data_IF_332940669485
#
_entry.id   IF_332940669485
#
_cell.length_a   1.000
_cell.length_b   1.000
_cell.length_c   1.000
_cell.angle_alpha   90.00
_cell.angle_beta   90.00
_cell.angle_gamma   90.00
#
_symmetry.space_group_name_H-M   'P 1'
#
loop_
_entity.id
_entity.type
_entity.pdbx_description
1 polymer ?
#
# COMPACT_ATOMS: atom_id res chain seq x y z
N UNK A 1 15.50 1.46 -2.39
CA UNK A 1 13.88 1.07 -1.12
C UNK A 1 13.75 -0.44 -0.98
N UNK A 2 13.72 -0.82 0.03
CA UNK A 2 13.10 -2.32 0.49
C UNK A 2 12.23 -2.23 0.82
N UNK A 3 10.99 -3.18 0.49
CA UNK A 3 9.49 -3.19 1.60
C UNK A 3 9.76 -4.31 1.91
N UNK A 4 9.02 -4.40 3.38
CA UNK A 4 8.59 -5.38 4.06
C UNK A 4 6.96 -5.80 3.56
N UNK A 5 6.78 -6.23 3.44
CA UNK A 5 5.26 -6.54 2.71
C UNK A 5 4.15 -8.11 3.66
N UNK A 6 2.96 -8.12 4.69
CA UNK A 6 2.86 -9.28 4.92
C UNK A 6 1.32 -9.05 3.97
N UNK A 7 1.15 -10.28 3.63
CA UNK A 7 -0.09 -10.74 3.16
C UNK A 7 -1.29 -10.92 3.96
N UNK A 8 -2.29 -9.85 3.36
CA UNK A 8 -3.25 -9.89 4.03
C UNK A 8 -4.19 -10.87 4.40
N UNK A 9 -4.68 -11.24 5.34
CA UNK A 9 -5.38 -12.56 5.48
C UNK A 9 -6.65 -12.95 4.74
N UNK A 10 -7.55 -11.81 4.09
CA UNK A 10 -8.88 -11.59 3.19
C UNK A 10 -8.14 -11.26 1.77
N UNK A 11 -7.14 -11.31 0.96
CA UNK A 11 -6.19 -11.37 0.32
C UNK A 11 -6.64 -12.48 -0.89
N UNK A 12 -7.25 -11.93 -2.20
CA UNK A 12 -7.59 -12.79 -3.04
C UNK A 12 -6.50 -14.13 -3.25
N UNK A 13 -5.21 -13.54 -3.33
CA UNK A 13 -3.97 -14.26 -3.52
C UNK A 13 -4.03 -15.55 -2.14
N UNK A 14 -4.38 -15.25 -1.36
CA UNK A 14 -4.42 -15.98 0.28
C UNK A 14 -5.51 -17.29 -0.01
N UNK A 15 -6.41 -16.86 -0.30
CA UNK A 15 -7.98 -17.12 -0.21
C UNK A 15 -7.68 -18.37 -1.69
N UNK A 16 -6.59 -17.99 -2.90
CA UNK A 16 -6.20 -19.10 -3.61
C UNK A 16 -5.12 -20.34 -3.49
N UNK A 17 -4.68 -19.38 -2.27
CA UNK A 17 -3.78 -20.71 -1.87
C UNK A 17 -3.98 -21.32 -0.98
N UNK A 18 -5.30 -21.34 0.11
CA UNK A 18 -5.71 -21.97 0.92
C UNK A 18 -6.84 -23.30 -0.05
N UNK A 19 -7.08 -22.64 -1.33
CA UNK A 19 -8.25 -23.13 -1.71
C UNK A 19 -7.40 -24.53 -2.37
N UNK A 20 -6.35 -24.14 -2.84
CA UNK A 20 -5.05 -24.97 -3.59
C UNK A 20 -4.16 -25.94 -2.47
N UNK A 21 -4.76 -26.41 -1.48
CA UNK A 21 -3.96 -26.67 -0.31
C UNK A 21 -2.35 -26.78 0.02
N UNK A 22 -2.09 -25.20 -0.21
CA UNK A 22 -0.65 -24.87 -0.14
C UNK A 22 -0.55 -24.47 1.75
N UNK A 23 0.62 -25.06 1.78
CA UNK A 23 0.58 -24.67 3.18
C UNK A 23 1.00 -23.65 3.44
N UNK A 24 -0.26 -22.86 4.68
CA UNK A 24 0.04 -21.64 4.85
C UNK A 24 0.63 -21.41 6.58
N UNK A 25 2.13 -20.99 5.98
CA UNK A 25 2.68 -19.96 7.28
C UNK A 25 2.31 -20.09 8.44
N UNK A 26 2.60 -20.74 9.82
CA UNK A 26 2.01 -20.38 10.76
C UNK A 26 2.04 -19.14 11.34
N UNK A 27 0.69 -18.03 11.38
CA UNK A 27 1.05 -16.58 10.96
C UNK A 27 1.23 -16.25 12.42
N UNK A 28 1.34 -16.35 13.45
CA UNK A 28 1.58 -16.04 15.29
C UNK A 28 3.28 -16.17 15.20
N UNK A 29 3.81 -17.04 15.08
CA UNK A 29 5.04 -17.11 15.15
C UNK A 29 6.41 -16.54 14.04
N UNK A 30 6.02 -17.01 12.82
CA UNK A 30 7.04 -16.88 12.18
C UNK A 30 7.20 -15.51 11.67
N UNK A 31 6.14 -14.86 11.54
CA UNK A 31 5.81 -13.43 10.59
C UNK A 31 6.88 -12.35 11.58
N UNK A 32 6.77 -12.18 13.14
CA UNK A 32 7.76 -11.54 13.51
C UNK A 32 8.98 -11.51 13.72
N UNK A 33 9.58 -12.86 13.31
CA UNK A 33 10.76 -13.36 13.30
C UNK A 33 11.31 -13.21 12.17
N UNK A 34 10.44 -13.41 11.06
CA UNK A 34 10.79 -13.04 9.85
C UNK A 34 11.32 -11.44 9.12
N UNK A 35 10.24 -10.46 10.50
CA UNK A 35 10.13 -9.49 10.60
C UNK A 35 11.54 -8.54 10.90
N UNK A 36 11.87 -9.32 12.12
CA UNK A 36 13.10 -8.81 12.91
C UNK A 36 14.03 -9.29 12.34
N UNK A 37 14.28 -10.16 11.60
CA UNK A 37 15.44 -10.52 10.90
C UNK A 37 15.71 -9.68 9.89
N UNK A 38 14.41 -9.68 9.34
CA UNK A 38 14.67 -8.83 7.82
C UNK A 38 15.32 -7.12 8.43
N UNK A 39 14.76 -7.05 9.32
CA UNK A 39 15.33 -5.47 9.64
C UNK A 39 16.36 -5.18 10.17
N UNK A 40 17.26 -6.19 11.04
CA UNK A 40 18.41 -6.61 11.30
C UNK A 40 19.52 -6.59 10.15
N UNK A 41 18.83 -7.66 8.96
CA UNK A 41 20.05 -7.36 8.00
C UNK A 41 19.92 -6.22 7.26
N UNK A 42 18.91 -5.34 7.36
CA UNK A 42 18.48 -4.25 6.28
C UNK A 42 19.64 -3.09 7.45
N UNK A 43 19.53 -2.92 8.29
CA UNK A 43 20.51 -2.14 9.32
C UNK A 43 21.73 -2.50 9.05
N UNK A 44 22.06 -3.61 9.12
CA UNK A 44 23.49 -4.21 8.93
C UNK A 44 23.94 -3.39 7.59
N UNK A 45 23.46 -3.44 6.75
CA UNK A 45 23.60 -3.21 5.23
C UNK A 45 23.53 -1.41 5.52
N UNK A 46 23.04 -0.49 6.09
CA UNK A 46 22.92 0.46 6.37
C UNK A 46 21.43 1.44 5.77
N UNK A 47 20.33 -0.04 5.67
CA UNK A 47 18.47 0.94 5.85
C UNK A 47 18.50 1.07 6.50
N UNK A 48 17.60 2.16 6.21
CA UNK A 48 16.90 3.07 7.98
C UNK A 48 15.52 3.28 7.65
N UNK A 49 14.32 2.52 8.63
CA UNK A 49 13.12 2.56 8.27
C UNK A 49 12.94 4.21 7.99
N UNK A 50 11.90 4.23 6.69
CA UNK A 50 11.50 5.63 6.46
C UNK A 50 9.91 5.97 6.43
N UNK A 51 9.46 5.06 5.89
CA UNK A 51 8.08 5.04 5.79
C UNK A 51 7.51 3.75 6.26
N UNK A 52 6.13 4.06 6.89
CA UNK A 52 5.49 2.81 7.89
C UNK A 52 3.68 3.04 7.71
N UNK A 53 3.36 2.05 7.09
CA UNK A 53 1.87 1.96 6.68
C UNK A 53 1.22 1.06 7.28
N UNK A 54 0.25 1.15 8.48
CA UNK A 54 -0.42 0.44 8.96
C UNK A 54 -1.70 -0.04 8.42
N UNK A 55 -1.49 -1.35 8.38
CA UNK A 55 -2.52 -2.48 7.64
C UNK A 55 -3.81 -2.88 8.52
N UNK A 56 -4.73 -2.52 7.92
CA UNK A 56 -6.15 -3.62 8.67
C UNK A 56 -6.73 -4.56 8.18
N UNK A 57 -6.96 -5.65 8.97
CA UNK A 57 -7.48 -7.04 9.03
C UNK A 57 -6.22 -7.62 8.48
N UNK A 58 -5.26 -7.87 9.22
CA UNK A 58 -3.98 -8.80 9.05
C UNK A 58 -4.15 -10.52 9.75
N UNK A 59 -3.56 -10.90 8.63
CA UNK A 59 -3.64 -12.07 9.53
C UNK A 59 -2.66 -12.45 10.70
N UNK A 60 -2.89 -13.44 11.60
CA UNK A 60 -1.95 -13.41 12.84
C UNK A 60 -2.19 -12.19 14.01
N UNK A 61 -3.36 -11.85 13.98
CA UNK A 61 -3.58 -10.79 15.28
C UNK A 61 -4.25 -11.19 16.34
N UNK A 62 -3.17 -11.72 17.48
CA UNK A 62 -2.93 -11.93 18.73
C UNK A 62 -2.63 -10.03 18.60
N UNK A 63 -3.53 -9.56 19.77
CA UNK A 63 -3.97 -8.19 20.08
C UNK A 63 -2.41 -7.34 20.01
N UNK A 64 -1.18 -7.76 20.39
CA UNK A 64 -0.07 -6.92 20.07
C UNK A 64 1.10 -7.20 19.04
N UNK A 65 1.02 -7.85 17.81
CA UNK A 65 1.54 -7.71 16.71
C UNK A 65 1.06 -6.59 15.93
N UNK A 66 1.79 -5.53 15.72
CA UNK A 66 1.86 -4.01 14.44
C UNK A 66 2.36 -4.53 13.95
N UNK A 67 1.72 -5.55 12.54
CA UNK A 67 2.45 -5.50 11.21
C UNK A 67 1.96 -4.72 10.53
N UNK A 68 3.22 -4.00 9.81
CA UNK A 68 3.04 -2.86 8.93
C UNK A 68 3.71 -2.84 7.81
N UNK A 69 3.44 -2.11 7.02
CA UNK A 69 4.30 -2.14 5.69
C UNK A 69 4.99 -1.39 5.73
N UNK A 70 6.29 -1.54 5.83
CA UNK A 70 7.67 -0.45 6.42
C UNK A 70 8.67 -0.78 5.23
N UNK A 71 9.02 0.59 4.57
CA UNK A 71 9.68 0.82 3.94
C UNK A 71 10.92 1.22 4.30
N UNK A 72 12.19 0.77 4.09
CA UNK A 72 13.87 1.21 4.10
C UNK A 72 14.53 2.12 2.74
N UNK A 73 15.26 2.43 3.36
CA UNK A 73 16.37 3.17 2.55
C UNK A 73 17.35 3.49 3.26
N UNK A 74 18.92 3.90 1.98
CA UNK A 74 19.84 4.56 2.86
C UNK A 74 19.15 5.88 2.51
N UNK A 75 19.65 6.59 3.62
CA UNK A 75 20.12 8.22 3.35
C UNK A 75 20.06 8.47 2.27
N UNK A 76 19.15 9.61 1.78
CA UNK A 76 19.19 10.53 0.62
C UNK A 76 18.98 9.62 -0.80
N UNK A 77 18.10 8.12 -0.25
CA UNK A 77 17.33 6.92 -1.43
C UNK A 77 16.07 6.90 -1.28
N UNK A 78 15.72 7.56 -0.11
CA UNK A 78 13.95 7.16 0.02
C UNK A 78 13.32 7.46 -1.32
N UNK A 79 12.14 6.81 -1.41
CA UNK A 79 11.40 7.25 -2.57
C UNK A 79 10.42 8.38 -1.96
N UNK A 80 10.43 9.16 -2.86
CA UNK A 80 9.84 10.74 -3.18
C UNK A 80 8.19 10.51 -3.29
N UNK A 81 7.84 9.19 -3.79
CA UNK A 81 6.00 9.15 -4.23
C UNK A 81 6.09 8.74 -2.84
N UNK A 82 6.02 7.58 -1.90
CA UNK A 82 6.06 7.74 -0.46
C UNK A 82 5.83 8.47 0.35
N UNK A 83 6.92 9.43 0.28
CA UNK A 83 6.42 10.86 1.37
C UNK A 83 5.42 11.46 0.88
N UNK A 84 5.30 12.05 -0.22
CA UNK A 84 4.10 12.45 -0.97
C UNK A 84 2.72 12.00 -0.63
N UNK A 85 2.60 10.53 -0.61
CA UNK A 85 1.48 10.33 -0.63
C UNK A 85 1.05 10.35 0.88
N UNK A 86 1.76 9.82 1.58
CA UNK A 86 1.53 10.25 3.23
C UNK A 86 0.96 11.67 3.75
N UNK A 87 2.34 12.61 3.46
CA UNK A 87 1.94 13.93 3.38
C UNK A 87 0.64 14.88 3.01
N UNK A 88 0.35 14.07 2.02
CA UNK A 88 -1.21 14.52 1.55
C UNK A 88 -0.37 16.09 0.65
N UNK A 89 0.68 16.26 0.29
CA UNK A 89 1.43 17.71 -0.40
C UNK A 89 0.29 17.79 -1.63
N UNK A 90 0.51 16.53 -2.83
CA UNK A 90 0.60 16.87 -3.98
C UNK A 90 -0.92 15.64 -4.30
N UNK A 91 -1.08 16.43 -5.50
CA UNK A 91 -2.42 15.66 -5.90
C UNK A 91 -1.93 14.25 -6.90
N UNK A 92 -2.16 12.84 -6.37
CA UNK A 92 -2.10 11.77 -6.85
C UNK A 92 -2.87 11.23 -8.18
N UNK A 93 -2.63 11.29 -9.35
CA UNK A 93 -3.64 11.22 -10.26
C UNK A 93 -3.16 9.50 -10.27
N UNK A 94 -4.45 8.63 -9.89
CA UNK A 94 -4.25 7.30 -10.56
C UNK A 94 -5.12 6.63 -11.59
N UNK A 95 -4.41 6.12 -12.27
CA UNK A 95 -4.91 4.90 -13.51
C UNK A 95 -5.12 3.73 -13.49
N UNK A 96 -6.28 3.33 -14.48
CA UNK A 96 -6.33 2.05 -14.40
C UNK A 96 -7.32 1.42 -13.36
N UNK A 97 -7.85 0.52 -13.59
CA UNK A 97 -9.36 -0.13 -12.87
C UNK A 97 -8.94 -0.37 -10.99
N UNK A 98 -9.56 0.28 -10.27
CA UNK A 98 -9.56 0.48 -9.22
C UNK A 98 -8.76 1.50 -8.07
N UNK A 99 -7.73 2.02 -9.23
CA UNK A 99 -7.16 2.97 -8.59
C UNK A 99 -7.97 4.29 -8.36
N UNK A 100 -7.28 4.87 -7.48
CA UNK A 100 -7.71 6.16 -5.94
C UNK A 100 -6.96 7.05 -6.20
N UNK A 101 -7.52 8.38 -7.27
CA UNK A 101 -6.92 9.48 -7.06
C UNK A 101 -7.01 10.44 -5.94
N UNK A 102 -5.67 10.89 -5.59
CA UNK A 102 -5.83 11.81 -4.47
C UNK A 102 -5.91 13.66 -5.36
N UNK A 103 -6.69 13.90 -4.61
CA UNK A 103 -7.39 15.44 -4.99
C UNK A 103 -6.60 16.32 -4.04
N UNK A 104 -5.41 17.13 -4.28
CA UNK A 104 -5.45 17.86 -3.35
C UNK A 104 -6.20 19.66 -2.97
N UNK A 105 -6.38 20.08 -2.50
CA UNK A 105 -6.61 21.14 -2.37
C UNK A 105 -6.50 22.35 -1.54
N UNK A 106 -5.58 22.62 -1.65
CA UNK A 106 -4.73 23.40 -1.03
C UNK A 106 -5.25 24.63 -0.26
N UNK A 107 -6.10 25.14 -1.20
CA UNK A 107 -6.83 26.38 -0.07
C UNK A 107 -7.71 26.21 0.91
N UNK A 108 -8.29 25.12 0.64
CA UNK A 108 -9.25 24.64 1.70
C UNK A 108 -8.66 23.56 2.87
N UNK A 109 -7.47 23.31 2.95
CA UNK A 109 -6.73 21.93 3.48
C UNK A 109 -7.72 21.17 3.03
N UNK A 110 -8.28 20.75 1.90
CA UNK A 110 -8.82 19.39 2.52
C UNK A 110 -8.24 18.68 1.29
N UNK A 111 -8.40 17.04 1.08
CA UNK A 111 -8.23 16.31 0.09
C UNK A 111 -9.65 15.13 -0.03
N UNK A 112 -9.78 15.34 -1.60
CA UNK A 112 -10.83 14.21 -2.22
C UNK A 112 -10.27 13.46 -2.55
N UNK A 113 -11.42 12.33 -2.84
CA UNK A 113 -10.70 11.27 -3.06
C UNK A 113 -11.58 10.98 -4.44
N UNK A 114 -11.13 10.38 -5.98
CA UNK A 114 -11.92 9.90 -7.09
C UNK A 114 -11.31 8.47 -7.38
N UNK A 115 -12.62 8.28 -7.34
CA UNK A 115 -12.41 6.33 -7.32
C UNK A 115 -12.59 6.02 -8.81
N UNK A 116 -12.03 5.26 -9.56
CA UNK A 116 -11.88 4.79 -10.55
C UNK A 116 -12.98 2.72 -10.36
N UNK A 117 -13.85 2.55 -11.09
CA UNK A 117 -14.30 1.61 -10.82
C UNK A 117 -13.15 0.25 -11.01
N UNK A 118 -13.94 -0.68 -9.81
CA UNK A 118 -12.94 -1.93 -9.55
C UNK A 118 -12.95 -2.78 -10.72
N UNK A 119 -13.95 -3.55 -11.83
CA UNK A 119 -13.72 -4.32 -12.50
C UNK A 119 -13.00 -3.49 -13.72
N UNK A 120 -12.07 -4.62 -14.17
CA UNK A 120 -11.51 -4.41 -15.07
C UNK A 120 -12.30 -4.09 -16.74
N UNK A 121 -13.17 -5.21 -16.70
CA UNK A 121 -14.75 -5.04 -18.19
C UNK A 121 -14.96 -3.86 -17.67
N UNK A 122 -15.37 -3.01 -16.81
CA UNK A 122 -16.35 -1.72 -16.55
C UNK A 122 -15.14 -0.57 -16.51
N UNK A 123 -13.93 -0.79 -16.57
CA UNK A 123 -13.24 0.35 -16.57
C UNK A 123 -13.12 0.31 -18.31
N UNK A 124 -12.77 -0.61 -18.84
CA UNK A 124 -12.66 -0.37 -20.27
C UNK A 124 -13.62 -0.09 -20.85
N UNK A 125 -14.77 -0.40 -20.96
CA UNK A 125 -16.26 0.01 -20.95
C UNK A 125 -16.60 1.41 -20.71
N UNK A 126 -16.34 2.00 -19.31
CA UNK A 126 -16.95 3.32 -19.26
C UNK A 126 -15.29 3.88 -19.05
N UNK A 127 -14.38 4.07 -19.62
CA UNK A 127 -12.90 5.02 -19.33
C UNK A 127 -13.51 6.39 -19.89
N UNK A 128 -14.41 6.71 -20.83
CA UNK A 128 -14.80 8.31 -21.20
C UNK A 128 -15.21 8.83 -19.29
N UNK A 129 -15.70 8.53 -18.85
CA UNK A 129 -16.29 8.44 -17.50
C UNK A 129 -15.08 8.68 -16.21
N UNK A 130 -14.78 7.73 -16.66
CA UNK A 130 -13.41 7.94 -15.54
C UNK A 130 -12.56 9.26 -15.87
N UNK A 131 -12.18 9.67 -17.74
CA UNK A 131 -11.58 10.78 -17.76
C UNK A 131 -12.52 12.10 -17.03
N UNK A 132 -13.80 12.00 -17.64
CA UNK A 132 -14.50 13.05 -16.40
C UNK A 132 -14.62 13.73 -15.77
N UNK A 133 -14.19 12.42 -14.38
CA UNK A 133 -13.70 12.72 -13.21
C UNK A 133 -13.11 13.14 -12.91
N UNK A 134 -11.97 13.13 -14.04
CA UNK A 134 -10.45 13.86 -13.14
C UNK A 134 -10.46 15.05 -13.50
N UNK A 135 -11.34 15.28 -14.82
CA UNK A 135 -11.16 16.68 -15.33
C UNK A 135 -10.60 18.06 -14.33
N UNK A 136 -11.17 17.78 -13.34
CA UNK A 136 -11.31 19.19 -12.58
C UNK A 136 -9.56 19.17 -11.98
N UNK A 137 -9.12 18.31 -11.92
CA UNK A 137 -7.45 18.25 -11.72
C UNK A 137 -6.60 19.28 -12.20
N UNK A 138 -7.18 19.69 -13.44
CA UNK A 138 -6.42 20.15 -14.55
C UNK A 138 -7.07 21.54 -14.57
N UNK A 139 -7.98 22.25 -13.79
CA UNK A 139 -8.49 23.71 -13.75
C UNK A 139 -7.66 24.18 -12.46
#
# INVERSE_FOLDING_TARGET
TVHTLVIKRASRMRREQMESGGEICPEDTLIPIIQKASEDILRDYGYLPYYMYRQKNKAGTTRNTNQENVAYAKPGKECLYNTLIMEEWETIAALGSGGSTKYVIHEENRMERIENVKSVDDYILRIDEMIERKKKLWH
#
